data_IF_589497223834
#
_entry.id   IF_589497223834
#
_cell.length_a   1.000
_cell.length_b   1.000
_cell.length_c   1.000
_cell.angle_alpha   90.00
_cell.angle_beta   90.00
_cell.angle_gamma   90.00
#
_symmetry.space_group_name_H-M   'P 1'
#
loop_
_entity.id
_entity.type
_entity.pdbx_description
1 polymer ?
#
# COMPACT_ATOMS: atom_id res chain seq x y z
N UNK A 1 16.80 -11.69 6.73
CA UNK A 1 15.98 -11.15 5.43
C UNK A 1 14.97 -10.22 5.79
N UNK A 2 14.58 -9.22 4.95
CA UNK A 2 13.43 -8.35 5.12
C UNK A 2 12.55 -8.51 3.66
N UNK A 3 11.45 -8.21 4.12
CA UNK A 3 10.73 -8.08 2.67
C UNK A 3 10.12 -6.59 2.77
N UNK A 4 10.33 -6.48 1.22
CA UNK A 4 10.10 -5.26 1.20
C UNK A 4 8.90 -5.00 -0.03
N UNK A 5 7.84 -3.78 0.96
CA UNK A 5 6.57 -3.53 0.59
C UNK A 5 6.13 -2.05 -0.08
N UNK A 6 5.49 -1.69 -1.09
CA UNK A 6 5.21 -0.48 -1.42
C UNK A 6 3.91 0.04 -0.77
N UNK A 7 4.41 1.25 -0.20
CA UNK A 7 2.94 2.26 0.63
C UNK A 7 2.57 2.72 -0.46
N UNK A 8 1.38 3.13 -0.46
CA UNK A 8 0.84 4.25 -1.63
C UNK A 8 0.20 5.01 -0.50
N UNK A 9 0.28 6.43 0.15
CA UNK A 9 -0.24 7.23 0.89
C UNK A 9 -1.43 7.83 0.15
N UNK A 10 -2.80 8.31 0.47
CA UNK A 10 -3.64 8.93 -0.35
C UNK A 10 -4.56 9.29 0.84
N UNK A 11 -4.22 11.23 0.96
CA UNK A 11 -5.05 11.84 1.69
C UNK A 11 -6.38 12.59 1.69
N UNK A 12 -6.81 12.30 2.24
CA UNK A 12 -8.68 12.18 2.61
C UNK A 12 -8.89 13.68 3.69
N UNK A 13 -10.14 14.32 3.38
CA UNK A 13 -10.40 15.01 4.39
C UNK A 13 -10.75 14.69 6.19
N UNK A 14 -9.30 14.82 6.76
CA UNK A 14 -9.41 14.30 8.00
C UNK A 14 -8.66 13.06 8.64
N UNK A 15 -8.38 12.22 7.19
CA UNK A 15 -7.24 11.21 7.32
C UNK A 15 -6.36 10.70 6.27
N UNK A 16 -5.64 9.91 6.69
CA UNK A 16 -4.74 9.23 5.13
C UNK A 16 -5.05 7.79 5.19
N UNK A 17 -5.03 7.52 3.94
CA UNK A 17 -5.34 6.00 3.15
C UNK A 17 -3.96 5.24 3.05
N UNK A 18 -3.60 4.01 3.74
CA UNK A 18 -2.49 3.56 2.95
C UNK A 18 -2.55 1.80 2.81
N UNK A 19 -2.04 2.32 1.56
CA UNK A 19 -2.77 0.62 0.78
C UNK A 19 -1.28 0.27 0.37
N UNK A 20 -0.82 -1.31 0.76
CA UNK A 20 0.23 -1.69 0.41
C UNK A 20 -0.12 -2.52 -1.27
N UNK A 21 1.14 -2.01 -2.09
CA UNK A 21 0.50 -2.26 -3.66
C UNK A 21 0.76 -3.44 -3.57
N UNK A 22 1.32 -4.08 -3.02
CA UNK A 22 1.50 -5.95 -3.65
C UNK A 22 0.65 -6.99 -3.30
N UNK A 23 0.34 -6.35 -1.93
CA UNK A 23 -0.70 -7.33 -1.57
C UNK A 23 -2.40 -6.84 -1.77
N UNK A 24 -2.46 -6.00 -1.99
CA UNK A 24 -3.70 -5.03 -1.40
C UNK A 24 -4.47 -5.02 -0.43
N UNK A 25 -3.61 -5.23 0.94
CA UNK A 25 -4.23 -4.45 2.05
C UNK A 25 -4.17 -2.78 2.05
N UNK A 26 -4.65 -2.53 3.23
CA UNK A 26 -5.57 -0.92 3.25
C UNK A 26 -5.60 -0.73 4.37
N UNK A 27 -5.00 0.15 5.06
CA UNK A 27 -5.12 0.95 6.47
C UNK A 27 -5.60 2.12 6.36
N UNK A 28 -5.71 2.72 7.46
CA UNK A 28 -6.09 4.01 7.67
C UNK A 28 -5.20 4.97 8.80
N UNK A 29 -5.41 6.23 8.91
CA UNK A 29 -4.55 6.73 9.95
C UNK A 29 -4.48 8.37 10.12
N UNK A 30 -5.38 9.30 11.23
CA UNK A 30 -5.31 10.45 10.94
C UNK A 30 -3.89 11.33 11.02
N UNK A 31 -2.49 10.76 10.72
CA UNK A 31 -1.48 11.01 10.33
C UNK A 31 -1.44 10.16 9.33
N UNK A 32 0.28 10.62 8.50
CA UNK A 32 0.43 9.50 7.82
C UNK A 32 1.26 8.80 8.39
N UNK A 33 1.76 8.88 9.31
CA UNK A 33 2.62 8.04 10.41
C UNK A 33 1.70 7.01 11.20
N UNK A 34 0.75 7.09 11.41
CA UNK A 34 -0.35 6.79 11.82
C UNK A 34 -0.92 5.74 10.70
N UNK A 35 -0.98 6.11 9.47
CA UNK A 35 -1.59 5.32 8.54
C UNK A 35 -0.74 4.42 8.31
N UNK A 36 1.02 4.53 7.77
CA UNK A 36 1.67 3.71 7.84
C UNK A 36 2.31 2.58 8.84
N UNK A 37 2.17 2.95 9.83
CA UNK A 37 2.22 2.32 11.40
C UNK A 37 1.19 1.43 11.33
N UNK A 38 0.06 1.42 11.18
CA UNK A 38 -1.33 0.98 10.86
C UNK A 38 -1.27 -0.52 9.69
N UNK A 39 -0.63 0.49 8.54
CA UNK A 39 -0.46 -0.28 7.62
C UNK A 39 0.73 -1.67 7.46
N UNK A 40 1.51 -1.44 8.37
CA UNK A 40 2.66 -2.18 8.65
C UNK A 40 1.68 -3.17 9.92
N UNK A 41 1.08 -2.39 10.57
CA UNK A 41 1.18 -4.36 11.55
C UNK A 41 -0.33 -4.89 10.28
N UNK A 42 -1.51 -4.60 9.53
CA UNK A 42 -2.11 -4.94 8.93
C UNK A 42 -1.51 -6.42 7.53
N UNK A 43 -0.15 -5.91 7.51
CA UNK A 43 0.30 -6.23 6.78
C UNK A 43 1.09 -7.53 6.90
N UNK A 44 1.71 -7.33 8.66
CA UNK A 44 2.12 -8.16 9.16
C UNK A 44 0.82 -9.61 9.72
N UNK A 45 -0.06 -8.92 9.62
CA UNK A 45 -1.34 -9.85 10.24
C UNK A 45 -1.53 -10.34 8.84
N UNK A 46 -1.32 -10.07 7.76
CA UNK A 46 -1.37 -10.76 6.45
C UNK A 46 -0.85 -11.79 6.26
N UNK A 47 0.50 -11.73 6.59
CA UNK A 47 1.42 -13.08 6.30
C UNK A 47 0.91 -13.93 7.47
N UNK A 48 0.88 -13.18 8.74
CA UNK A 48 1.05 -14.61 9.58
C UNK A 48 -0.34 -15.03 9.41
N UNK A 49 -1.41 -15.07 8.42
CA UNK A 49 -2.67 -16.04 8.30
C UNK A 49 -2.51 -16.42 6.88
N UNK A 50 -1.86 -16.15 5.64
CA UNK A 50 -1.45 -16.52 4.71
C UNK A 50 0.06 -17.01 4.13
N UNK A 51 0.81 -16.44 5.31
CA UNK A 51 2.50 -16.76 4.79
C UNK A 51 2.79 -16.22 3.61
N UNK A 52 4.14 -16.52 3.20
CA UNK A 52 5.24 -15.51 2.33
C UNK A 52 4.84 -16.42 0.96
N UNK A 53 4.51 -17.53 1.20
CA UNK A 53 4.09 -18.12 -0.11
C UNK A 53 3.60 -17.67 -1.61
N UNK A 54 2.99 -16.66 -0.74
CA UNK A 54 1.57 -16.23 -2.13
C UNK A 54 2.42 -15.10 -2.52
N UNK A 55 3.42 -14.50 -1.89
CA UNK A 55 3.68 -13.23 -2.51
C UNK A 55 4.23 -13.02 -3.79
N UNK A 56 3.57 -12.28 -4.41
CA UNK A 56 4.38 -12.11 -5.78
C UNK A 56 5.65 -11.97 -5.24
N UNK A 57 6.47 -12.66 -6.34
CA UNK A 57 7.91 -12.21 -6.84
C UNK A 57 7.66 -10.97 -7.31
N UNK A 58 8.14 -9.32 -6.83
CA UNK A 58 8.09 -8.42 -7.29
C UNK A 58 9.47 -8.35 -8.05
N UNK A 59 9.89 -8.81 -9.49
CA UNK A 59 10.89 -9.24 -10.31
C UNK A 59 11.45 -7.30 -10.63
N UNK A 60 10.12 -6.78 -10.57
CA UNK A 60 10.32 -5.41 -11.02
C UNK A 60 10.85 -3.84 -10.61
N UNK A 61 10.64 -3.16 -10.77
CA UNK A 61 10.20 -1.95 -10.33
C UNK A 61 8.88 -1.35 -10.86
N UNK A 62 8.41 -0.69 -9.54
CA UNK A 62 7.61 -0.24 -9.41
C UNK A 62 7.58 1.20 -10.09
N UNK A 63 6.35 1.64 -11.02
CA UNK A 63 7.07 2.98 -11.71
C UNK A 63 5.07 3.42 -11.64
N UNK A 64 5.31 5.27 -11.24
CA UNK A 64 4.25 6.27 -11.64
C UNK A 64 4.13 6.64 -12.47
N UNK A 65 3.20 6.66 -13.24
CA UNK A 65 3.46 7.64 -14.18
C UNK A 65 2.04 8.17 -14.36
N UNK A 66 2.03 9.77 -14.75
CA UNK A 66 0.99 10.28 -14.95
C UNK A 66 0.45 10.22 -16.31
N UNK A 67 -1.31 9.91 -15.80
CA UNK A 67 -2.15 9.27 -17.61
C UNK A 67 -3.02 10.29 -17.74
N UNK A 68 -3.08 11.01 -18.73
CA UNK A 68 -4.17 12.25 -18.98
C UNK A 68 -5.22 11.44 -19.99
N UNK A 69 -6.53 11.88 -19.78
CA UNK A 69 -6.98 11.49 -20.11
C UNK A 69 -8.30 12.79 -20.78
N UNK A 70 -7.92 13.06 -21.86
CA UNK A 70 -8.92 14.07 -22.42
C UNK A 70 -10.59 14.20 -21.81
N UNK A 71 -10.69 15.39 -21.43
CA UNK A 71 -12.20 15.44 -21.06
C UNK A 71 -12.90 15.95 -22.29
N UNK A 72 -14.12 15.25 -21.85
CA UNK A 72 -14.60 15.32 -22.90
C UNK A 72 -16.06 16.28 -22.04
N UNK A 73 -16.29 17.50 -22.58
CA UNK A 73 -16.84 18.74 -22.17
C UNK A 73 -18.40 19.01 -22.54
#
# INVERSE_FOLDING_TARGET
MSLKFTAVINKEPGWYVARCLELGVVSQGKTIEEAKRNLQEAVDLYLESFGTDDIPESTGEVMFYPLEIPAHG
#
